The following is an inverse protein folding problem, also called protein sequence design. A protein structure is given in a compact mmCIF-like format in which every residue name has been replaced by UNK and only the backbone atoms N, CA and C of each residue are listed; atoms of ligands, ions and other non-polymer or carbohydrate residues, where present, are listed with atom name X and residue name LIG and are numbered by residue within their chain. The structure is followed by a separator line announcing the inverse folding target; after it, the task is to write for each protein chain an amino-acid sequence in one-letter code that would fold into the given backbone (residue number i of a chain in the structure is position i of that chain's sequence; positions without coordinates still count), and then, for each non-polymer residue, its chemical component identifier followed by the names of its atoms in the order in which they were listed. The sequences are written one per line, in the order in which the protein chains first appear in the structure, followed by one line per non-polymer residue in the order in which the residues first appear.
data_IF_831998277898
#
_entry.id   IF_831998277898
#
_cell.length_a   1.000
_cell.length_b   1.000
_cell.length_c   1.000
_cell.angle_alpha   90.00
_cell.angle_beta   90.00
_cell.angle_gamma   90.00
#
_symmetry.space_group_name_H-M   'P 1'
#
loop_
_entity.id
_entity.type
_entity.pdbx_description
1 polymer ?
#
# COMPACT_ATOMS: atom_id res chain seq x y z
N UNK A 1 23.00 -9.19 0.73
CA UNK A 1 21.37 -10.16 0.20
C UNK A 1 20.43 -8.82 -0.50
N UNK A 2 19.81 -9.11 -1.63
CA UNK A 2 18.71 -8.37 -1.69
C UNK A 2 17.33 -8.55 -1.24
N UNK A 3 16.49 -8.09 -0.50
CA UNK A 3 15.05 -7.81 -0.20
C UNK A 3 14.33 -8.16 -1.53
N UNK A 4 14.02 -9.59 -1.82
CA UNK A 4 13.09 -10.05 -2.80
C UNK A 4 11.83 -9.23 -2.02
N UNK A 5 11.02 -9.00 -3.78
CA UNK A 5 10.17 -8.13 -3.81
C UNK A 5 9.44 -7.66 -5.03
N UNK A 6 8.64 -7.24 -5.73
CA UNK A 6 8.64 -6.69 -7.09
C UNK A 6 9.23 -5.37 -7.48
N UNK A 7 9.13 -4.68 -6.43
CA UNK A 7 9.75 -3.43 -6.32
C UNK A 7 10.02 -2.82 -4.82
N UNK A 8 11.38 -2.05 -5.05
CA UNK A 8 11.93 -1.04 -3.52
C UNK A 8 11.80 0.17 -3.98
N UNK A 9 11.02 1.22 -3.57
CA UNK A 9 11.30 2.31 -3.72
C UNK A 9 12.30 2.78 -2.66
N UNK A 10 13.18 3.42 -2.89
CA UNK A 10 14.38 4.25 -1.63
C UNK A 10 13.65 5.83 -1.85
N UNK A 11 12.65 6.15 -0.43
CA UNK A 11 12.24 7.03 -0.80
C UNK A 11 11.07 7.63 -1.63
N UNK A 12 9.98 8.50 -1.55
CA UNK A 12 8.21 9.07 -1.97
C UNK A 12 8.88 8.96 -3.54
N UNK A 13 10.08 10.09 -3.42
CA UNK A 13 9.85 10.64 -4.81
C UNK A 13 10.96 9.63 -5.91
N UNK A 14 11.23 8.29 -5.70
CA UNK A 14 11.21 7.43 -6.80
C UNK A 14 10.17 6.42 -7.08
N UNK A 15 9.51 6.69 -6.19
CA UNK A 15 7.71 6.06 -6.19
C UNK A 15 6.63 6.57 -6.69
N UNK A 16 7.00 8.20 -6.62
CA UNK A 16 6.32 9.00 -7.64
C UNK A 16 6.98 9.56 -8.82
N UNK A 17 7.92 8.94 -8.87
CA UNK A 17 8.55 8.95 -10.55
C UNK A 17 7.80 7.57 -11.19
N UNK A 18 7.98 6.50 -10.63
CA UNK A 18 7.73 5.54 -11.00
C UNK A 18 6.09 5.02 -11.06
N UNK A 19 5.10 5.83 -10.63
CA UNK A 19 3.63 5.90 -10.42
C UNK A 19 3.46 7.13 -11.30
N UNK A 20 4.21 7.87 -11.92
CA UNK A 20 4.02 9.22 -12.61
C UNK A 20 2.54 8.60 -14.45
N UNK A 21 2.68 7.26 -14.27
CA UNK A 21 2.07 7.04 -15.42
C UNK A 21 0.46 7.29 -15.10
N UNK A 22 0.16 6.92 -13.68
CA UNK A 22 -1.34 7.44 -13.01
C UNK A 22 -1.82 8.60 -13.64
N UNK A 23 -0.98 10.09 -13.59
CA UNK A 23 -1.59 11.37 -14.44
C UNK A 23 -1.48 11.25 -15.62
N UNK A 24 -0.71 10.69 -16.15
CA UNK A 24 -0.36 10.51 -18.07
C UNK A 24 -1.54 9.38 -18.69
N UNK A 25 -2.42 8.73 -17.85
CA UNK A 25 -3.44 8.13 -18.10
C UNK A 25 -4.58 8.65 -17.59
N UNK A 26 -4.46 9.61 -16.87
CA UNK A 26 -5.84 10.16 -16.08
C UNK A 26 -6.60 8.84 -15.42
N UNK A 27 -5.66 8.12 -14.44
CA UNK A 27 -6.31 6.74 -14.13
C UNK A 27 -7.37 6.77 -13.42
N UNK A 28 -8.73 6.61 -13.57
CA UNK A 28 -10.00 6.09 -12.55
C UNK A 28 -9.39 4.81 -11.92
N UNK A 29 -10.34 4.75 -10.91
CA UNK A 29 -11.06 3.69 -10.01
C UNK A 29 -12.21 3.61 -10.43
N UNK A 30 -12.29 2.42 -11.71
CA UNK A 30 -13.96 2.07 -11.84
C UNK A 30 -14.09 1.01 -11.31
N UNK A 31 -15.55 1.26 -11.52
CA UNK A 31 -16.72 0.71 -10.70
C UNK A 31 -17.04 -1.38 -11.79
N UNK A 32 -16.25 -0.79 -12.60
CA UNK A 32 -16.29 -2.13 -13.86
C UNK A 32 -15.51 -3.09 -13.34
N UNK A 33 -15.88 -4.43 -13.80
CA UNK A 33 -15.54 -5.82 -13.36
C UNK A 33 -13.88 -5.81 -14.01
N UNK A 34 -13.04 -6.25 -12.93
CA UNK A 34 -12.26 -6.41 -13.06
C UNK A 34 -11.55 -6.81 -14.37
N UNK A 35 -12.24 -8.32 -14.95
CA UNK A 35 -11.69 -9.06 -16.00
C UNK A 35 -12.28 -7.61 -17.65
N UNK A 36 -13.07 -6.81 -17.38
CA UNK A 36 -13.64 -6.00 -18.64
C UNK A 36 -12.45 -4.81 -18.44
N UNK A 37 -11.87 -4.30 -17.25
CA UNK A 37 -10.39 -3.20 -17.10
C UNK A 37 -9.18 -4.08 -18.00
N UNK A 38 -9.10 -5.44 -17.77
CA UNK A 38 -8.23 -6.03 -18.22
C UNK A 38 -8.10 -5.70 -19.73
N UNK A 39 -9.28 -6.31 -20.30
CA UNK A 39 -9.70 -6.14 -21.77
C UNK A 39 -9.12 -4.82 -22.12
N UNK A 40 -9.50 -3.69 -21.21
CA UNK A 40 -9.76 -2.50 -22.03
C UNK A 40 -7.65 -1.77 -21.80
N UNK A 41 -6.98 -2.33 -20.38
CA UNK A 41 -6.37 -1.97 -20.20
C UNK A 41 -4.70 -2.90 -20.77
N UNK A 42 -5.02 -3.63 -21.12
CA UNK A 42 -3.90 -4.79 -20.70
C UNK A 42 -3.00 -4.82 -22.18
N UNK A 43 -3.01 -3.82 -22.82
CA UNK A 43 -2.27 -3.29 -23.80
C UNK A 43 -1.36 -2.07 -23.62
N UNK A 44 -1.46 -1.39 -22.59
CA UNK A 44 -1.08 0.02 -22.13
C UNK A 44 0.29 -0.23 -21.61
N UNK A 45 1.32 0.38 -21.95
CA UNK A 45 2.80 0.45 -21.44
C UNK A 45 3.34 -0.39 -20.07
N UNK A 46 2.23 0.72 -19.24
CA UNK A 46 2.64 0.71 -17.72
C UNK A 46 1.78 -0.74 -17.55
N UNK A 47 0.94 -1.10 -17.93
CA UNK A 47 0.36 -2.93 -17.35
C UNK A 47 1.14 -3.83 -18.01
N UNK A 48 1.92 -3.71 -19.41
CA UNK A 48 3.20 -4.74 -19.68
C UNK A 48 3.59 -4.53 -18.67
N UNK A 49 4.57 -3.40 -18.60
CA UNK A 49 5.79 -3.41 -17.68
C UNK A 49 5.81 -3.87 -16.17
N UNK A 50 4.63 -3.71 -15.65
CA UNK A 50 4.70 -4.31 -14.11
C UNK A 50 4.11 -5.83 -14.70
N UNK A 51 3.64 -6.41 -15.75
CA UNK A 51 3.54 -7.95 -15.86
C UNK A 51 4.45 -8.84 -15.98
N UNK A 52 5.71 -8.34 -16.75
CA UNK A 52 7.06 -8.17 -16.92
C UNK A 52 7.43 -8.34 -15.78
N UNK A 53 7.74 -7.19 -14.58
CA UNK A 53 8.45 -7.13 -13.59
C UNK A 53 8.04 -8.17 -12.86
N UNK A 54 6.49 -8.32 -12.54
CA UNK A 54 5.98 -9.47 -11.45
C UNK A 54 6.93 -11.11 -12.01
N UNK A 55 6.86 -11.69 -13.54
CA UNK A 55 6.96 -12.35 -13.77
C UNK A 55 8.75 -12.77 -13.70
N UNK A 56 9.34 -11.57 -13.76
CA UNK A 56 10.61 -12.03 -14.00
C UNK A 56 11.52 -12.09 -12.46
N UNK A 57 10.53 -11.55 -11.86
CA UNK A 57 11.14 -11.70 -10.24
C UNK A 57 10.71 -12.80 -8.88
N UNK A 58 10.06 -13.67 -10.03
CA UNK A 58 9.47 -15.33 -9.39
C UNK A 58 9.16 -15.03 -8.00
N UNK A 59 8.45 -14.16 -7.88
CA UNK A 59 7.75 -13.74 -6.55
C UNK A 59 6.80 -15.14 -5.18
N UNK A 60 5.98 -15.70 -6.12
CA UNK A 60 5.39 -17.27 -5.75
C UNK A 60 5.21 -17.80 -6.77
N UNK A 61 4.84 -19.17 -6.70
CA UNK A 61 4.51 -20.61 -7.69
C UNK A 61 2.98 -20.43 -8.05
N UNK A 62 2.73 -19.39 -7.69
CA UNK A 62 1.15 -18.95 -8.45
C UNK A 62 1.05 -18.34 -9.78
N UNK A 63 0.75 -18.49 -10.92
CA UNK A 63 0.19 -17.70 -11.91
C UNK A 63 -0.27 -16.38 -11.96
N UNK A 64 0.28 -15.23 -12.41
CA UNK A 64 -0.13 -13.95 -12.38
C UNK A 64 -1.41 -14.10 -12.74
N UNK A 65 -2.63 -13.55 -12.05
CA UNK A 65 -4.06 -13.24 -12.27
C UNK A 65 -3.65 -11.73 -13.01
N UNK A 66 -4.53 -11.80 -14.01
CA UNK A 66 -4.62 -10.60 -14.88
C UNK A 66 -4.82 -9.07 -14.20
N UNK A 67 -6.19 -9.56 -14.15
CA UNK A 67 -7.19 -8.32 -12.42
C UNK A 67 -6.14 -8.03 -11.28
N UNK A 68 -5.21 -8.90 -10.97
CA UNK A 68 -4.03 -7.74 -9.80
C UNK A 68 -3.02 -6.68 -10.00
N UNK A 69 -2.81 -7.02 -11.89
CA UNK A 69 -2.30 -5.78 -12.42
C UNK A 69 -3.36 -4.27 -12.35
N UNK A 70 -4.55 -4.63 -12.61
CA UNK A 70 -4.90 -3.58 -12.11
C UNK A 70 -5.55 -3.11 -11.31
N UNK A 71 -5.54 -4.16 -10.10
CA UNK A 71 -5.52 -4.05 -8.50
C UNK A 71 -4.31 -2.96 -8.05
N UNK A 72 -2.93 -3.36 -8.49
CA UNK A 72 -2.19 -2.45 -8.51
C UNK A 72 -1.81 -1.11 -8.75
N UNK A 73 -2.55 -1.16 -9.90
CA UNK A 73 -2.63 0.38 -10.65
C UNK A 73 -3.53 1.43 -9.46
N UNK A 74 -4.54 0.61 -9.22
CA UNK A 74 -5.73 1.53 -8.68
C UNK A 74 -5.30 1.76 -6.98
N UNK A 75 -3.95 0.85 -6.34
CA UNK A 75 -3.24 1.08 -5.17
C UNK A 75 -2.09 2.15 -5.37
N UNK A 76 -1.38 1.49 -6.37
CA UNK A 76 -0.61 2.86 -6.71
C UNK A 76 -0.96 4.36 -6.52
N UNK A 77 -2.40 4.44 -6.99
CA UNK A 77 -2.89 5.74 -7.17
C UNK A 77 -3.41 6.21 -5.57
N UNK A 78 -3.74 5.13 -4.92
CA UNK A 78 -4.17 5.70 -3.53
C UNK A 78 -3.00 5.53 -2.65
N UNK A 79 -1.71 5.24 -3.28
CA UNK A 79 -0.48 5.31 -2.47
C UNK A 79 -0.25 6.66 -2.67
N UNK A 80 -0.28 6.74 -3.66
CA UNK A 80 0.12 8.37 -3.94
C UNK A 80 -0.28 9.48 -3.88
N UNK A 81 -1.51 9.33 -3.14
CA UNK A 81 -2.46 9.92 -2.47
C UNK A 81 -2.13 10.92 -1.03
N UNK A 82 -1.76 8.95 -1.19
CA UNK A 82 -1.88 9.09 0.92
C UNK A 82 -0.08 9.76 0.61
N UNK A 83 0.89 9.51 0.25
CA UNK A 83 2.30 9.83 0.15
C UNK A 83 2.21 11.61 -0.03
N UNK A 84 1.10 12.27 -0.92
CA UNK A 84 0.97 13.38 -0.99
C UNK A 84 0.31 14.05 0.30
N UNK A 85 -0.55 13.54 1.13
CA UNK A 85 -0.97 13.77 2.16
C UNK A 85 -0.03 13.59 3.66
N UNK A 86 0.98 12.89 3.94
CA UNK A 86 2.04 12.61 4.52
C UNK A 86 3.26 13.98 4.03
N UNK A 87 3.29 14.10 2.98
CA UNK A 87 4.30 15.55 2.42
C UNK A 87 3.69 16.39 3.04
N UNK A 88 2.43 17.04 2.99
CA UNK A 88 1.67 17.83 3.38
C UNK A 88 1.89 18.06 5.07
N UNK A 89 1.42 17.07 5.41
CA UNK A 89 1.78 17.53 7.19
C UNK A 89 3.30 17.57 7.60
N UNK A 90 4.10 17.08 6.61
CA UNK A 90 5.60 17.82 7.11
C UNK A 90 6.68 16.40 7.27
N UNK A 91 6.18 15.77 7.43
CA UNK A 91 6.70 14.17 7.72
C UNK A 91 7.76 14.23 6.50
N UNK A 92 9.34 14.00 6.69
CA UNK A 92 10.29 13.97 6.04
C UNK A 92 10.20 12.12 5.21
N UNK A 93 9.50 12.32 4.17
CA UNK A 93 9.49 11.22 3.48
C UNK A 93 10.86 10.67 2.65
N UNK A 94 12.07 11.48 3.24
CA UNK A 94 13.01 10.91 2.02
C UNK A 94 13.66 9.66 2.73
N UNK A 95 13.31 9.34 4.39
CA UNK A 95 13.99 8.19 4.78
C UNK A 95 12.42 6.77 4.95
N UNK A 96 11.59 6.99 3.87
CA UNK A 96 10.56 5.88 4.18
C UNK A 96 10.80 5.26 2.54
N UNK A 97 11.04 3.98 2.87
CA UNK A 97 11.34 2.79 1.74
C UNK A 97 9.66 2.71 1.55
N UNK A 98 9.39 2.05 0.57
CA UNK A 98 8.30 1.49 0.06
C UNK A 98 8.38 -0.04 -0.79
N UNK A 99 7.65 -0.90 -0.25
CA UNK A 99 8.23 -2.24 -1.19
C UNK A 99 6.95 -2.93 -1.22
N UNK A 100 6.95 -3.16 -2.73
CA UNK A 100 5.89 -3.38 -3.18
C UNK A 100 5.58 -5.15 -3.82
N UNK A 101 4.33 -5.70 -3.15
CA UNK A 101 4.52 -7.19 -3.59
C UNK A 101 5.29 -7.75 -2.97
N UNK A 102 5.69 -8.26 -1.51
CA UNK A 102 6.41 -8.93 -0.59
C UNK A 102 6.25 -10.14 -0.30
N UNK A 103 7.00 -11.15 -0.69
CA UNK A 103 6.98 -12.44 -0.50
C UNK A 103 7.18 -12.53 1.12
N UNK A 104 6.04 -13.13 1.71
CA UNK A 104 6.46 -13.24 3.21
C UNK A 104 7.08 -14.85 3.43
N UNK A 105 8.30 -14.64 3.93
CA UNK A 105 9.19 -15.71 4.51
C UNK A 105 8.69 -16.66 5.16
N UNK A 106 8.44 -18.10 5.19
CA UNK A 106 7.21 -18.99 5.55
C UNK A 106 6.22 -18.59 5.58
N UNK A 107 5.53 -17.63 4.77
CA UNK A 107 4.57 -17.77 4.45
C UNK A 107 3.49 -18.34 3.62
N UNK A 108 3.62 -19.29 3.28
CA UNK A 108 3.32 -20.51 1.95
C UNK A 108 2.99 -19.62 1.10
N UNK A 109 4.21 -19.54 0.35
CA UNK A 109 3.74 -18.12 -0.99
C UNK A 109 3.21 -17.26 -0.89
N UNK A 110 2.46 -16.53 0.06
CA UNK A 110 1.65 -14.98 0.50
C UNK A 110 2.66 -13.80 0.31
N UNK A 111 2.24 -13.33 -0.32
CA UNK A 111 2.94 -11.71 -0.59
C UNK A 111 1.78 -10.96 0.43
N UNK A 112 2.14 -9.76 1.12
CA UNK A 112 2.10 -8.41 1.49
C UNK A 112 1.50 -7.40 -0.01
N UNK A 113 0.50 -6.79 0.01
CA UNK A 113 0.85 -5.45 -0.98
C UNK A 113 1.59 -4.81 -0.83
N UNK A 114 2.03 -4.39 0.79
CA UNK A 114 2.48 -3.21 0.58
C UNK A 114 3.55 -3.12 1.85
N UNK A 115 4.92 -3.05 1.96
CA UNK A 115 5.52 -2.81 3.32
C UNK A 115 5.78 -1.34 3.42
N UNK A 116 5.61 -0.75 3.93
CA UNK A 116 5.95 0.82 4.85
C UNK A 116 7.52 0.94 5.22
N UNK A 117 8.71 0.84 5.33
CA UNK A 117 9.69 1.11 6.12
C UNK A 117 10.29 2.05 6.64
N UNK A 118 10.65 2.58 7.80
CA UNK A 118 10.81 3.30 8.10
C UNK A 118 11.92 3.36 9.38
N UNK A 119 12.99 3.39 9.53
CA UNK A 119 13.79 3.37 10.69
C UNK A 119 13.91 1.79 11.13
N UNK A 120 13.30 1.80 12.61
CA UNK A 120 12.87 0.29 12.96
C UNK A 120 11.22 -0.05 13.16
N UNK A 121 10.68 0.90 12.31
CA UNK A 121 8.99 0.81 12.02
C UNK A 121 8.77 0.08 11.03
N UNK A 122 8.71 -0.98 10.56
CA UNK A 122 7.56 -1.99 9.42
C UNK A 122 6.15 -1.92 9.62
N UNK A 123 5.65 -1.35 8.33
CA UNK A 123 4.18 -1.18 8.74
C UNK A 123 3.60 -2.12 7.16
N UNK A 124 2.99 -2.95 7.87
CA UNK A 124 2.67 -4.09 6.25
C UNK A 124 0.80 -3.68 6.25
N UNK A 125 0.75 -2.69 5.00
CA UNK A 125 -0.37 -2.59 4.14
C UNK A 125 -1.16 -3.08 3.10
N UNK A 126 -2.47 -4.06 3.57
CA UNK A 126 -3.32 -4.07 2.55
C UNK A 126 -4.31 -3.35 2.29
N UNK A 127 -4.82 -3.81 0.83
CA UNK A 127 -5.94 -2.51 0.37
C UNK A 127 -6.65 -3.65 -0.12
N UNK A 128 -8.23 -3.21 0.36
CA UNK A 128 -9.12 -4.26 -0.41
C UNK A 128 -10.36 -3.14 -1.12
N UNK A 129 -10.67 -3.53 -2.45
CA UNK A 129 -12.06 -3.05 -2.78
C UNK A 129 -13.02 -3.35 -2.19
N UNK A 130 -14.12 -2.79 -1.83
CA UNK A 130 -15.80 -2.80 -1.65
C UNK A 130 -15.92 -2.92 -2.29
N UNK A 131 -16.77 -4.07 -2.96
CA UNK A 131 -17.58 -4.38 -4.21
C UNK A 131 -19.52 -3.94 -3.77
N UNK A 132 -20.26 -3.28 -4.40
CA UNK A 132 -21.90 -3.03 -3.90
C UNK A 132 -22.23 -3.97 -3.54
N UNK A 133 -21.83 -5.26 -3.02
CA UNK A 133 -22.58 -6.05 -2.14
C UNK A 133 -22.02 -5.84 -0.77
N UNK A 134 -22.69 -5.15 0.32
CA UNK A 134 -22.63 -4.72 1.52
C UNK A 134 -22.06 -5.87 2.56
N UNK A 135 -22.85 -6.61 2.44
CA UNK A 135 -22.87 -8.23 3.13
C UNK A 135 -21.44 -9.02 3.25
N UNK A 136 -21.30 -8.94 1.48
CA UNK A 136 -19.91 -9.92 1.52
C UNK A 136 -18.79 -9.00 1.60
N UNK A 137 -18.84 -8.14 1.89
CA UNK A 137 -18.13 -6.63 1.79
C UNK A 137 -17.50 -6.68 3.35
N UNK A 138 -18.11 -7.12 4.27
CA UNK A 138 -17.63 -6.64 5.74
C UNK A 138 -17.10 -8.62 5.88
N UNK A 139 -17.36 -9.38 5.43
CA UNK A 139 -16.39 -10.53 5.56
C UNK A 139 -15.52 -10.51 4.58
N UNK A 140 -15.14 -9.81 3.78
CA UNK A 140 -13.88 -9.38 2.78
C UNK A 140 -13.23 -8.70 3.90
N UNK A 141 -13.55 -7.71 4.59
CA UNK A 141 -12.96 -6.78 5.50
C UNK A 141 -12.09 -7.95 6.39
N UNK A 142 -13.06 -8.69 7.47
CA UNK A 142 -12.90 -9.44 8.38
C UNK A 142 -11.75 -10.90 7.46
N UNK A 143 -11.73 -10.93 6.98
CA UNK A 143 -10.90 -11.56 5.93
C UNK A 143 -9.43 -11.02 5.80
N UNK A 144 -9.37 -9.96 5.35
CA UNK A 144 -8.18 -9.36 4.48
C UNK A 144 -7.58 -8.61 6.50
N UNK A 145 -8.47 -8.54 7.15
CA UNK A 145 -7.65 -7.88 8.46
C UNK A 145 -7.18 -9.05 8.91
N UNK A 146 -7.76 -9.96 9.16
CA UNK A 146 -6.54 -11.35 9.64
C UNK A 146 -5.86 -11.71 8.90
N UNK A 147 -5.82 -11.82 7.31
CA UNK A 147 -4.58 -12.06 6.67
C UNK A 147 -3.23 -11.12 7.08
N UNK A 148 -3.93 -9.88 6.77
CA UNK A 148 -3.03 -8.48 7.24
C UNK A 148 -1.86 -8.52 8.91
N UNK A 149 -2.99 -9.34 9.61
CA UNK A 149 -2.70 -9.72 10.98
C UNK A 149 -1.78 -10.92 11.22
N UNK A 150 -1.59 -11.58 10.29
CA UNK A 150 -1.09 -12.99 10.11
C UNK A 150 0.35 -12.56 9.38
N UNK A 151 0.35 -11.36 8.55
CA UNK A 151 1.81 -11.39 7.72
C UNK A 151 2.36 -10.33 8.66
N UNK A 152 2.01 -9.50 9.63
CA UNK A 152 2.45 -8.54 10.75
C UNK A 152 3.06 -9.75 11.87
N UNK A 153 2.50 -10.49 12.02
CA UNK A 153 3.34 -11.68 13.15
C UNK A 153 4.40 -12.35 12.63
N UNK A 154 3.92 -13.17 11.19
CA UNK A 154 5.03 -13.59 10.64
C UNK A 154 6.65 -12.78 10.19
N UNK A 155 5.85 -11.79 9.83
CA UNK A 155 7.25 -10.79 9.73
C UNK A 155 7.85 -10.55 11.33
N UNK A 156 7.45 -10.16 12.19
CA UNK A 156 7.44 -9.60 13.63
C UNK A 156 8.23 -10.58 13.99
N UNK A 157 8.21 -12.30 14.05
CA UNK A 157 8.69 -13.26 14.26
C UNK A 157 9.93 -13.18 14.04
N UNK A 158 10.56 -13.01 12.21
CA UNK A 158 11.74 -13.22 12.11
C UNK A 158 12.62 -11.50 12.00
N UNK A 159 12.41 -10.80 12.29
CA UNK A 159 12.67 -9.86 12.69
C UNK A 159 13.26 -9.37 14.10
N UNK A 160 14.29 -8.87 13.94
CA UNK A 160 14.78 -8.62 15.85
C UNK A 160 13.60 -7.64 16.68
N UNK A 161 13.80 -7.70 17.70
CA UNK A 161 12.26 -8.06 18.92
C UNK A 161 12.28 -6.33 18.92
N UNK A 162 13.60 -5.40 18.32
CA UNK A 162 13.96 -3.73 18.59
C UNK A 162 13.15 -3.54 17.05
N UNK A 163 12.96 -3.94 16.48
CA UNK A 163 11.95 -3.49 14.81
C UNK A 163 10.29 -3.91 15.33
N UNK A 164 10.03 -2.65 15.30
CA UNK A 164 8.15 -2.45 15.44
C UNK A 164 7.80 -2.49 14.00
N UNK A 165 6.69 -3.98 14.41
CA UNK A 165 5.87 -4.72 13.30
C UNK A 165 4.59 -4.40 13.23
N UNK A 166 4.34 -3.37 13.13
CA UNK A 166 2.16 -3.58 12.29
C UNK A 166 1.70 -3.14 11.40
N UNK A 167 0.13 -3.26 11.37
CA UNK A 167 -0.33 -3.22 10.31
C UNK A 167 -1.48 -2.39 10.25
N UNK A 168 -1.75 -2.34 8.61
CA UNK A 168 -3.02 -1.22 8.65
C UNK A 168 -3.75 -2.07 7.21
N UNK A 169 -5.32 -1.67 7.41
CA UNK A 169 -5.91 -2.55 6.29
C UNK A 169 -6.84 -1.49 5.76
N UNK A 170 -6.64 -0.95 4.32
CA UNK A 170 -7.34 0.08 3.82
C UNK A 170 -8.82 -0.33 3.13
N UNK A 171 -9.78 -0.36 3.04
CA UNK A 171 -10.88 -0.49 2.24
C UNK A 171 -10.87 0.84 1.31
N UNK A 172 -10.99 0.38 0.33
CA UNK A 172 -11.54 1.39 -0.87
C UNK A 172 -12.57 1.35 -1.60
N UNK A 173 -13.35 1.89 -2.49
CA UNK A 173 -14.54 1.92 -3.43
C UNK A 173 -14.35 2.46 -4.81
N UNK A 174 -14.79 1.89 -5.87
CA UNK A 174 -14.85 2.59 -6.87
C UNK A 174 -15.16 4.06 -7.16
N UNK A 175 -14.20 4.88 -8.00
CA UNK A 175 -14.70 6.49 -7.53
C UNK A 175 -15.65 6.67 -9.31
N UNK A 176 -15.37 5.96 -9.91
CA UNK A 176 -15.77 6.45 -11.47
C UNK A 176 -16.54 5.09 -12.29
N UNK A 177 -17.53 5.52 -12.51
CA UNK A 177 -18.53 4.46 -13.57
C UNK A 177 -17.99 4.67 -15.19
N UNK A 178 -17.19 4.11 -15.80
CA UNK A 178 -17.10 4.62 -17.44
C UNK A 178 -18.15 3.99 -18.55
N UNK A 179 -19.20 3.77 -18.05
CA UNK A 179 -20.02 3.17 -18.95
C UNK A 179 -21.13 4.65 -18.91
N UNK A 180 -21.18 5.06 -17.47
CA UNK A 180 -21.95 6.35 -17.08
C UNK A 180 -21.23 7.56 -17.78
N UNK A 181 -19.74 7.57 -17.77
CA UNK A 181 -18.73 8.83 -17.76
C UNK A 181 -18.86 9.31 -16.54
N UNK A 182 -19.44 8.73 -14.99
CA UNK A 182 -19.55 9.89 -14.43
C UNK A 182 -18.68 9.69 -13.21
N UNK A 183 -18.37 10.58 -12.29
CA UNK A 183 -17.92 10.49 -10.85
C UNK A 183 -18.76 10.05 -9.64
N UNK A 184 -18.52 8.86 -8.98
CA UNK A 184 -19.05 8.66 -7.82
C UNK A 184 -18.50 9.47 -6.68
N UNK A 185 -18.69 10.64 -6.66
CA UNK A 185 -18.87 11.48 -5.61
C UNK A 185 -18.58 10.98 -4.36
N UNK A 186 -19.46 10.70 -4.09
CA UNK A 186 -19.53 9.49 -2.20
C UNK A 186 -18.68 8.72 -1.95
N UNK A 187 -18.29 7.94 -3.53
CA UNK A 187 -17.00 7.21 -3.01
C UNK A 187 -15.78 7.42 -3.17
N UNK A 188 -15.47 8.76 -4.22
CA UNK A 188 -14.33 9.92 -3.52
C UNK A 188 -14.10 10.24 -2.70
N UNK A 189 -15.25 10.78 -1.74
CA UNK A 189 -15.45 11.52 -0.85
C UNK A 189 -15.22 10.29 0.60
N UNK A 190 -15.63 9.12 0.66
CA UNK A 190 -15.35 7.68 1.55
C UNK A 190 -13.69 7.90 0.92
N UNK A 191 -13.04 6.83 0.22
CA UNK A 191 -11.56 7.53 0.02
C UNK A 191 -10.90 7.96 0.46
N UNK A 192 -11.01 9.46 0.30
CA UNK A 192 -10.61 10.69 0.79
C UNK A 192 -10.86 10.55 2.12
N UNK A 193 -11.80 10.14 3.00
CA UNK A 193 -11.95 9.85 4.53
C UNK A 193 -10.59 8.80 5.47
N UNK A 194 -10.38 7.75 4.37
CA UNK A 194 -9.63 6.46 4.50
C UNK A 194 -8.37 6.97 4.00
N UNK A 195 -7.91 7.51 3.26
CA UNK A 195 -6.38 7.98 2.97
C UNK A 195 -6.07 8.87 4.03
N UNK A 196 -6.84 10.25 4.79
CA UNK A 196 -6.88 10.82 5.90
C UNK A 196 -6.57 10.01 7.33
N UNK A 197 -7.46 8.98 7.50
CA UNK A 197 -7.45 7.86 8.62
C UNK A 197 -5.81 6.62 8.48
N UNK A 198 -5.50 6.44 7.12
CA UNK A 198 -4.23 5.87 7.34
C UNK A 198 -2.73 6.55 7.48
N UNK A 199 -2.95 8.09 6.55
CA UNK A 199 -2.29 9.18 6.61
C UNK A 199 -1.87 9.22 7.99
N UNK A 200 -3.04 9.61 8.49
CA UNK A 200 -2.85 10.08 10.51
C UNK A 200 -2.25 8.77 10.96
N UNK A 201 -2.70 7.18 10.86
CA UNK A 201 -1.90 6.28 11.73
C UNK A 201 -0.61 5.68 11.44
N UNK A 202 0.56 6.47 9.80
CA UNK A 202 1.35 6.36 9.55
C UNK A 202 2.27 7.58 10.07
N UNK A 203 1.62 8.53 10.44
CA UNK A 203 2.12 9.83 10.90
C UNK A 203 2.28 9.43 12.95
N UNK A 204 1.36 9.02 13.38
CA UNK A 204 1.60 8.53 14.39
C UNK A 204 2.36 7.72 14.87
N UNK A 205 2.42 6.71 14.03
CA UNK A 205 3.50 5.37 14.07
C UNK A 205 5.26 6.15 13.43
N UNK A 206 5.22 7.02 13.02
CA UNK A 206 6.69 7.50 12.67
C UNK A 206 6.91 8.43 13.79
N UNK A 207 6.06 9.28 14.25
CA UNK A 207 6.48 10.16 15.40
C UNK A 207 6.70 9.47 16.87
N UNK A 208 6.10 8.03 17.16
CA UNK A 208 6.00 7.31 18.17
C UNK A 208 7.66 6.55 18.16
N UNK A 209 7.98 6.35 16.68
CA UNK A 209 9.46 6.10 16.14
C UNK A 209 10.47 7.07 16.36
N UNK A 210 10.21 8.12 16.25
CA UNK A 210 11.38 9.62 16.19
C UNK A 210 11.22 9.93 18.03
N UNK A 211 10.44 9.97 18.51
CA UNK A 211 10.41 9.76 19.82
C UNK A 211 11.25 8.60 21.02
N UNK A 212 11.43 7.44 20.28
CA UNK A 212 12.40 6.36 20.47
C UNK A 212 13.88 6.70 20.46
N UNK A 213 14.23 7.53 19.92
CA UNK A 213 15.11 8.39 18.96
C UNK A 213 16.13 8.69 20.54
N UNK A 214 17.48 8.17 19.81
CA UNK A 214 18.68 7.91 21.27
C UNK A 214 18.25 10.04 21.90
N UNK A 215 18.46 10.85 20.62
CA UNK A 215 17.94 12.17 20.88
C UNK A 215 17.50 12.76 21.76
N UNK A 216 15.79 12.67 21.09
CA UNK A 216 14.79 12.66 22.14
C UNK A 216 14.59 12.31 23.11
N UNK A 217 15.01 11.12 23.34
CA UNK A 217 15.45 10.49 24.68
C UNK A 217 16.56 11.15 25.43
N UNK A 218 17.73 12.01 25.60
CA UNK A 218 18.32 12.55 25.87
C UNK A 218 17.48 14.14 26.15
N UNK A 219 16.90 14.96 25.30
CA UNK A 219 15.81 15.67 25.65
C UNK A 219 15.17 15.47 26.68
N UNK A 220 14.69 14.02 27.03
CA UNK A 220 13.48 13.70 27.67
C UNK A 220 14.13 14.19 29.44
N UNK A 221 15.55 13.25 29.26
CA UNK A 221 16.19 13.26 31.09
C UNK A 221 16.45 15.14 31.10
N UNK A 222 16.37 15.92 30.23
CA UNK A 222 16.85 17.72 30.46
C UNK A 222 15.65 17.97 31.58
N UNK A 223 14.15 17.57 30.65
CA UNK A 223 13.12 18.53 31.55
C UNK A 223 12.42 17.73 32.47
N UNK A 224 13.34 16.31 33.33
CA UNK A 224 13.06 16.27 34.45
C UNK A 224 13.90 16.57 35.85
N UNK A 225 14.52 18.19 35.43
CA UNK A 225 15.33 18.80 36.26
C UNK A 225 14.92 19.61 37.19
#
# INVERSE_FOLDING_TARGET
MKIKSMYIFEGIHQFNIFSNFIEQSNWKIENQLLKERVIKYRNEEFYIGLQQTFNSQQLTIWELKQEEIVTWIDTISLLRRILLQLFKNGISVENINIIMEYPLVFGNHMRSDYLIVYDRLIIVLEFGMFNQDEKRSEERYTKKLQESINYRQIISNLVSSSVNVINYVMIYRPEYDCRRNNDMIDNIKYNNGEIDLLSDFIIRSINNQDNLSAMKQLESLNFNR
#
